data_IF_596849836360
#
_entry.id   IF_596849836360
#
_cell.length_a   1.000
_cell.length_b   1.000
_cell.length_c   1.000
_cell.angle_alpha   90.00
_cell.angle_beta   90.00
_cell.angle_gamma   90.00
#
_symmetry.space_group_name_H-M   'P 1'
#
loop_
_entity.id
_entity.type
_entity.pdbx_description
1 polymer ?
#
# COMPACT_ATOMS: atom_id res chain seq x y z
N UNK A 1 8.85 -2.51 9.31
CA UNK A 1 10.23 -2.99 9.85
C UNK A 1 10.38 -3.64 8.65
N UNK A 2 11.98 -3.71 8.03
CA UNK A 2 12.13 -4.73 7.27
C UNK A 2 12.63 -5.62 7.44
N UNK A 3 11.76 -7.05 6.86
CA UNK A 3 12.03 -8.61 6.97
C UNK A 3 14.11 -8.48 6.26
N UNK A 4 15.36 -8.67 6.97
CA UNK A 4 16.52 -8.34 6.07
C UNK A 4 17.11 -9.27 5.20
N UNK A 5 16.23 -8.66 4.11
CA UNK A 5 16.53 -9.79 2.75
C UNK A 5 16.63 -9.21 1.65
N UNK A 6 16.31 -7.56 1.61
CA UNK A 6 16.35 -6.74 0.60
C UNK A 6 15.20 -6.52 -0.29
N UNK A 7 14.50 -7.22 -0.13
CA UNK A 7 13.19 -7.45 -0.69
C UNK A 7 12.38 -5.66 0.17
N UNK A 8 12.05 -5.05 0.69
CA UNK A 8 11.91 -3.77 1.31
C UNK A 8 12.10 -2.53 -0.08
N UNK A 9 13.51 -2.68 -1.01
CA UNK A 9 13.70 -1.70 -1.05
C UNK A 9 13.36 -1.98 -2.70
N UNK A 10 13.77 -3.34 -3.18
CA UNK A 10 13.37 -3.68 -4.41
C UNK A 10 11.70 -3.03 -5.10
N UNK A 11 10.67 -3.21 -4.54
CA UNK A 11 9.15 -2.91 -4.44
C UNK A 11 9.22 -1.47 -4.90
N UNK A 12 10.05 -0.60 -4.12
CA UNK A 12 10.07 0.74 -3.56
C UNK A 12 10.50 1.45 -5.18
N UNK A 13 11.74 0.66 -5.41
CA UNK A 13 12.68 1.05 -6.77
C UNK A 13 11.85 0.90 -8.14
N UNK A 14 10.89 -0.30 -7.80
CA UNK A 14 9.81 -0.40 -9.22
C UNK A 14 8.83 0.57 -9.25
N UNK A 15 8.41 1.18 -7.94
CA UNK A 15 7.21 2.03 -7.99
C UNK A 15 7.75 3.48 -8.25
N UNK A 16 9.33 4.11 -7.72
CA UNK A 16 10.12 5.14 -8.28
C UNK A 16 10.02 5.35 -9.50
N UNK A 17 10.11 4.00 -10.30
CA UNK A 17 10.33 3.66 -11.22
C UNK A 17 9.15 4.05 -12.54
N UNK A 18 8.36 3.72 -11.77
CA UNK A 18 6.93 4.08 -12.01
C UNK A 18 6.51 4.98 -12.30
N UNK A 19 6.38 5.93 -11.30
CA UNK A 19 5.76 6.98 -11.14
C UNK A 19 6.69 8.46 -11.66
N UNK A 20 7.99 7.72 -12.21
CA UNK A 20 8.83 8.98 -12.49
C UNK A 20 9.21 9.40 -11.76
N UNK A 21 9.53 9.83 -10.34
CA UNK A 21 10.23 10.17 -9.21
C UNK A 21 10.56 9.50 -8.34
N UNK A 22 11.92 9.81 -7.23
CA UNK A 22 11.86 9.17 -5.95
C UNK A 22 10.71 9.16 -5.47
N UNK A 23 10.26 8.27 -4.27
CA UNK A 23 9.99 8.06 -3.38
C UNK A 23 9.91 9.05 -2.42
N UNK A 24 9.25 9.84 -1.52
CA UNK A 24 9.36 10.54 -0.66
C UNK A 24 9.20 9.75 0.87
N UNK A 25 9.97 10.54 1.94
CA UNK A 25 9.55 9.60 3.45
C UNK A 25 7.68 9.37 3.58
N UNK A 26 6.98 10.52 3.23
CA UNK A 26 5.73 10.40 3.06
C UNK A 26 5.35 9.10 2.56
N UNK A 27 5.64 8.70 1.31
CA UNK A 27 4.74 8.03 0.19
C UNK A 27 5.60 6.35 0.81
N UNK A 28 3.81 5.51 0.87
CA UNK A 28 3.75 4.33 1.05
C UNK A 28 3.61 3.09 -0.12
N UNK A 29 4.16 2.36 -0.46
CA UNK A 29 4.10 1.42 -1.39
C UNK A 29 3.07 0.08 -1.41
N UNK A 30 1.52 0.28 -1.22
CA UNK A 30 0.81 -0.73 -1.06
C UNK A 30 0.83 -1.66 -2.40
N UNK A 31 0.78 -2.97 -1.70
CA UNK A 31 0.27 -4.35 -2.93
C UNK A 31 -1.38 -4.74 -2.61
N UNK A 32 -1.50 -4.23 -4.00
CA UNK A 32 -3.25 -4.21 -4.34
C UNK A 32 -3.86 -6.08 -4.44
N UNK A 33 -2.66 -7.05 -4.57
CA UNK A 33 -3.15 -8.18 -4.56
C UNK A 33 -2.85 -8.73 -3.07
N UNK A 34 -2.48 -7.96 -2.32
CA UNK A 34 -1.59 -8.14 -0.76
C UNK A 34 -0.30 -9.64 -0.91
N UNK A 35 -0.42 -9.74 -2.34
CA UNK A 35 1.16 -10.67 -2.27
C UNK A 35 2.26 -9.49 -2.39
N UNK A 36 3.34 -10.12 -1.26
CA UNK A 36 4.51 -8.90 -0.93
C UNK A 36 5.74 -9.20 -1.66
N UNK A 37 5.76 -10.22 -2.89
CA UNK A 37 6.42 -10.80 -3.58
C UNK A 37 6.30 -10.63 -4.85
N UNK A 38 5.03 -9.78 -5.62
CA UNK A 38 4.73 -9.47 -6.65
C UNK A 38 5.18 -7.94 -6.90
N UNK A 39 6.46 -7.67 -7.31
CA UNK A 39 6.90 -6.38 -7.75
C UNK A 39 6.56 -5.62 -8.71
N UNK A 40 5.32 -6.03 -9.68
CA UNK A 40 4.97 -5.65 -10.87
C UNK A 40 4.33 -4.57 -10.49
N UNK A 41 4.74 -3.41 -11.42
CA UNK A 41 4.26 -1.96 -11.35
C UNK A 41 2.69 -1.91 -10.88
N UNK A 42 2.38 -2.40 -11.93
CA UNK A 42 0.64 -2.48 -12.34
C UNK A 42 -0.15 -3.13 -10.55
N UNK A 43 0.94 -3.62 -9.95
CA UNK A 43 0.15 -4.55 -8.61
C UNK A 43 1.03 -3.36 -7.43
N UNK A 44 1.47 -2.45 -8.02
CA UNK A 44 2.33 -1.42 -6.99
C UNK A 44 1.48 -0.04 -6.53
N UNK A 45 0.35 0.52 -4.99
CA UNK A 45 0.24 1.96 -5.29
C UNK A 45 0.81 2.54 -4.17
N UNK A 46 1.68 3.23 -4.90
CA UNK A 46 1.68 4.55 -4.38
C UNK A 46 0.99 5.18 -3.49
N UNK A 47 0.77 5.41 -2.07
CA UNK A 47 -0.33 6.34 -1.58
C UNK A 47 0.47 6.76 -0.40
N UNK A 48 0.08 8.01 0.25
CA UNK A 48 -0.15 8.79 1.91
C UNK A 48 -0.13 7.71 2.60
N UNK A 49 -0.08 7.59 3.99
CA UNK A 49 0.32 6.66 5.21
C UNK A 49 -1.51 7.19 5.45
N UNK A 50 -1.91 8.31 5.66
CA UNK A 50 -3.54 8.69 5.71
C UNK A 50 -4.68 7.71 4.88
N UNK A 51 -3.89 7.74 3.36
CA UNK A 51 -4.57 6.81 2.49
C UNK A 51 -4.86 5.55 2.82
N UNK A 52 -3.85 4.95 2.98
CA UNK A 52 -3.18 3.44 3.22
C UNK A 52 -3.91 3.42 4.55
N UNK A 53 -3.85 4.09 5.61
CA UNK A 53 -4.73 3.94 6.66
C UNK A 53 -6.52 4.06 6.32
N UNK A 54 -6.85 4.75 5.80
CA UNK A 54 -8.54 4.60 4.93
C UNK A 54 -8.38 3.16 4.48
N UNK A 55 -7.50 3.09 3.85
CA UNK A 55 -7.85 1.71 2.86
C UNK A 55 -7.37 0.22 3.60
N UNK A 56 -7.37 0.16 4.77
CA UNK A 56 -7.14 -0.85 6.01
C UNK A 56 -8.00 -0.03 7.09
N UNK A 57 -8.57 0.87 7.05
CA UNK A 57 -9.89 0.93 8.00
C UNK A 57 -10.52 -0.21 8.06
N UNK A 58 -11.17 -0.49 9.20
CA UNK A 58 -12.21 -2.27 8.97
C UNK A 58 -13.44 -0.96 9.12
N UNK A 59 -14.32 -1.33 7.84
CA UNK A 59 -15.44 -0.61 8.05
C UNK A 59 -16.37 -0.67 9.28
N UNK A 60 -15.94 0.12 10.43
CA UNK A 60 -16.76 0.42 11.74
C UNK A 60 -18.17 1.07 12.03
N UNK A 61 -18.85 0.49 10.50
CA UNK A 61 -20.71 0.56 10.32
C UNK A 61 -20.88 -0.74 9.97
N UNK A 62 -21.43 -1.73 10.60
CA UNK A 62 -22.37 -2.55 10.61
C UNK A 62 -23.32 -2.34 11.48
N UNK A 63 -23.63 -1.32 12.07
CA UNK A 63 -24.96 -1.40 12.92
C UNK A 63 -25.97 -0.29 12.61
N UNK A 64 -27.10 -0.28 11.75
CA UNK A 64 -28.09 0.13 11.89
C UNK A 64 -28.87 -0.23 10.69
N UNK A 65 -29.30 -1.26 10.34
CA UNK A 65 -30.92 -1.49 10.07
C UNK A 65 -31.64 -2.02 10.91
N UNK A 66 -32.30 -0.76 11.01
CA UNK A 66 -33.50 -0.58 11.74
C UNK A 66 -34.90 -1.58 11.44
N UNK A 67 -35.01 -2.70 12.19
CA UNK A 67 -36.17 -3.79 11.92
C UNK A 67 -36.89 -2.64 12.21
N UNK A 68 -38.11 -2.62 11.17
CA UNK A 68 -38.89 -2.41 11.41
C UNK A 68 -40.18 -2.40 12.93
#
# INVERSE_FOLDING_TARGET
MANGKGYAYEHRLVAEQALGRELVSADIVHHQNGMKDDNRPENLVVMSQSEHIELHKPNRWATTERAV
#
